data_IF_981087234918
#
_entry.id   IF_981087234918
#
_cell.length_a   1.000
_cell.length_b   1.000
_cell.length_c   1.000
_cell.angle_alpha   90.00
_cell.angle_beta   90.00
_cell.angle_gamma   90.00
#
_symmetry.space_group_name_H-M   'P 1'
#
loop_
_entity.id
_entity.type
_entity.pdbx_description
1 polymer ?
#
# COMPACT_ATOMS: atom_id res chain seq x y z
N UNK A 1 2.04 -18.65 3.82
CA UNK A 1 2.06 -17.61 5.19
C UNK A 1 1.24 -16.47 4.54
N UNK A 2 0.35 -15.47 5.86
CA UNK A 2 0.82 -14.12 5.54
C UNK A 2 1.66 -13.30 5.50
N UNK A 3 1.88 -12.27 4.62
CA UNK A 3 2.74 -11.44 4.89
C UNK A 3 2.34 -10.74 6.09
N UNK A 4 4.33 -10.29 6.52
CA UNK A 4 4.61 -9.81 7.87
C UNK A 4 3.41 -8.50 7.89
N UNK A 5 2.96 -8.21 8.96
CA UNK A 5 1.82 -6.89 8.86
C UNK A 5 3.02 -5.54 9.26
N UNK A 6 4.21 -5.97 9.51
CA UNK A 6 5.06 -4.76 9.70
C UNK A 6 5.10 -3.93 8.18
N UNK A 7 4.69 -4.23 6.98
CA UNK A 7 4.64 -4.04 5.90
C UNK A 7 3.35 -3.00 5.61
N UNK A 8 2.45 -2.83 6.46
CA UNK A 8 1.03 -2.30 6.20
C UNK A 8 1.21 -1.04 6.00
N UNK A 9 2.57 -0.04 6.39
CA UNK A 9 2.22 0.94 6.27
C UNK A 9 3.32 1.72 5.07
N UNK A 10 3.26 1.08 4.18
CA UNK A 10 4.05 1.51 2.91
C UNK A 10 2.48 0.92 1.59
N UNK A 11 2.22 1.80 0.89
CA UNK A 11 1.72 1.48 -0.48
C UNK A 11 1.40 -0.13 -0.90
N UNK A 12 0.08 0.01 -0.82
CA UNK A 12 -0.36 -2.08 -0.96
C UNK A 12 0.12 -2.78 0.47
N UNK A 13 0.38 -2.04 1.17
CA UNK A 13 0.96 -2.40 2.17
C UNK A 13 -0.44 -3.55 3.15
N UNK A 14 -1.62 -2.59 3.00
CA UNK A 14 -2.79 -3.42 3.09
C UNK A 14 -3.08 -4.43 2.62
N UNK A 15 -2.80 -4.21 1.12
CA UNK A 15 -3.53 -5.41 0.25
C UNK A 15 -2.28 -6.90 0.15
N UNK A 16 -1.52 -6.91 0.81
CA UNK A 16 -0.36 -7.62 0.89
C UNK A 16 -0.65 -8.14 2.68
N UNK A 17 -0.52 -7.82 3.69
CA UNK A 17 -1.03 -7.91 5.02
C UNK A 17 -2.31 -8.28 4.98
N UNK A 18 -3.58 -8.03 4.37
CA UNK A 18 -4.95 -8.78 4.62
C UNK A 18 -5.00 -9.97 3.68
N UNK A 19 -3.65 -10.88 3.15
CA UNK A 19 -4.10 -11.95 2.67
C UNK A 19 -5.32 -11.64 1.13
N UNK A 20 -5.90 -10.85 0.87
CA UNK A 20 -6.16 -10.49 -0.01
C UNK A 20 -5.83 -10.73 -1.85
N UNK A 21 -4.40 -11.02 -1.83
CA UNK A 21 -4.06 -11.58 -3.03
C UNK A 21 -3.82 -13.15 -2.57
N UNK A 22 -4.26 -13.78 -2.12
CA UNK A 22 -4.92 -15.04 -2.16
C UNK A 22 -6.34 -15.52 -2.35
N UNK A 23 -7.16 -14.66 -2.65
CA UNK A 23 -8.38 -14.44 -2.65
C UNK A 23 -8.87 -13.78 -4.21
N UNK A 24 -7.89 -12.49 -4.73
CA UNK A 24 -8.08 -11.44 -5.50
C UNK A 24 -7.06 -11.89 -6.85
N UNK A 25 -7.24 -11.52 -7.79
CA UNK A 25 -6.04 -11.47 -8.95
C UNK A 25 -5.44 -9.96 -9.27
N UNK A 26 -4.30 -9.95 -9.40
CA UNK A 26 -3.80 -8.58 -9.43
C UNK A 26 -4.67 -7.84 -10.34
N UNK A 27 -5.37 -7.96 -11.08
CA UNK A 27 -6.33 -7.02 -11.88
C UNK A 27 -7.48 -6.41 -11.17
N UNK A 28 -7.95 -7.59 -9.71
CA UNK A 28 -9.19 -7.16 -9.09
C UNK A 28 -8.77 -6.05 -8.03
N UNK A 29 -7.37 -5.97 -7.72
CA UNK A 29 -6.89 -5.05 -7.24
C UNK A 29 -6.59 -4.13 -7.79
N UNK A 30 -6.86 -2.58 -6.69
CA UNK A 30 -5.97 -1.28 -7.54
C UNK A 30 -5.89 -0.92 -6.22
N UNK A 31 -4.30 -0.28 -6.17
CA UNK A 31 -3.47 0.29 -4.88
C UNK A 31 -3.39 1.78 -6.23
N UNK A 32 -3.87 2.91 -4.61
CA UNK A 32 -3.56 4.07 -5.23
C UNK A 32 -2.81 4.63 -4.08
N UNK A 33 -1.61 5.95 -4.26
CA UNK A 33 -0.91 6.54 -3.05
C UNK A 33 -1.39 8.25 -3.42
N UNK A 34 -1.32 9.09 -2.81
CA UNK A 34 -1.45 10.53 -2.79
C UNK A 34 -2.76 10.97 -2.82
N UNK A 35 -3.03 12.21 -2.03
CA UNK A 35 -4.45 12.69 -1.78
C UNK A 35 -5.09 12.70 -3.23
N UNK A 36 -4.75 13.68 -4.29
CA UNK A 36 -4.93 13.90 -5.65
C UNK A 36 -5.50 12.65 -6.57
N UNK A 37 -4.38 11.82 -5.94
CA UNK A 37 -5.08 10.39 -6.69
C UNK A 37 -6.80 10.34 -6.20
N UNK A 38 -7.04 10.16 -5.06
CA UNK A 38 -8.12 9.50 -4.29
C UNK A 38 -9.35 10.00 -5.18
N UNK A 39 -9.83 10.64 -5.59
CA UNK A 39 -10.86 10.64 -6.76
C UNK A 39 -11.18 10.24 -8.55
N UNK A 40 -9.74 10.40 -8.90
CA UNK A 40 -9.96 9.46 -9.82
C UNK A 40 -10.19 8.16 -9.53
N UNK A 41 -9.40 7.49 -8.62
CA UNK A 41 -9.61 6.23 -8.14
C UNK A 41 -10.95 6.14 -7.59
N UNK A 42 -11.99 6.39 -7.21
CA UNK A 42 -13.28 6.12 -6.99
C UNK A 42 -13.82 6.19 -8.27
N UNK A 43 -13.62 7.23 -8.96
CA UNK A 43 -14.07 7.03 -10.09
C UNK A 43 -13.98 5.95 -11.39
N UNK A 44 -12.77 5.51 -11.04
CA UNK A 44 -12.13 4.32 -12.05
C UNK A 44 -13.17 3.20 -10.81
N UNK A 45 -12.91 3.25 -9.63
CA UNK A 45 -13.65 1.91 -9.05
C UNK A 45 -15.42 1.73 -9.36
N UNK A 46 -15.62 3.03 -9.14
CA UNK A 46 -17.51 3.04 -9.63
C UNK A 46 -17.76 2.20 -11.06
N UNK A 47 -16.24 2.90 -12.19
CA UNK A 47 -17.13 2.16 -13.63
C UNK A 47 -16.30 1.08 -13.62
N UNK A 48 -15.47 0.36 -13.14
CA UNK A 48 -14.47 -0.77 -13.75
C UNK A 48 -14.43 -1.82 -12.46
N UNK A 49 -15.97 -2.34 -13.00
CA UNK A 49 -16.57 -3.65 -12.18
C UNK A 49 -15.56 -4.32 -11.85
N UNK A 50 -14.24 -5.05 -12.29
CA UNK A 50 -13.18 -5.71 -12.28
C UNK A 50 -12.51 -5.43 -10.99
N UNK A 51 -12.26 -4.35 -10.94
CA UNK A 51 -11.70 -4.06 -9.58
C UNK A 51 -12.77 -4.36 -8.33
N UNK A 52 -12.55 -5.13 -7.39
CA UNK A 52 -13.51 -6.21 -6.17
C UNK A 52 -12.27 -5.36 -4.85
N UNK A 53 -11.00 -4.92 -5.07
CA UNK A 53 -10.16 -4.13 -4.14
C UNK A 53 -9.79 -2.92 -4.37
N UNK A 54 -9.92 -1.66 -3.65
CA UNK A 54 -9.34 -0.31 -3.77
C UNK A 54 -8.73 -0.46 -2.46
N UNK A 55 -7.02 -0.30 -2.47
CA UNK A 55 -6.62 0.14 -1.45
C UNK A 55 -5.85 1.40 -1.43
N UNK A 56 -6.55 2.36 -1.08
CA UNK A 56 -6.30 4.08 -1.08
C UNK A 56 -5.51 4.08 -0.01
N UNK A 57 -4.32 5.58 -0.08
CA UNK A 57 -3.82 5.89 0.72
C UNK A 57 -3.55 7.41 0.20
N UNK A 58 -3.29 8.34 1.28
CA UNK A 58 -3.77 9.81 1.22
C UNK A 58 -2.02 10.28 0.95
N UNK A 59 -1.16 9.71 1.51
CA UNK A 59 0.24 10.04 1.52
C UNK A 59 0.49 9.24 0.26
N UNK A 60 1.62 10.01 -0.24
CA UNK A 60 2.40 9.26 -1.65
C UNK A 60 3.94 8.79 -0.67
N UNK A 61 3.31 6.91 -1.38
CA UNK A 61 4.41 5.74 -1.11
C UNK A 61 3.69 5.09 0.28
N UNK A 62 2.13 5.80 1.13
CA UNK A 62 1.76 5.01 2.12
C UNK A 62 2.10 5.85 3.21
N UNK A 63 1.72 5.77 4.39
CA UNK A 63 1.85 5.89 5.58
C UNK A 63 3.11 6.41 6.30
N UNK A 64 3.67 5.91 5.56
CA UNK A 64 5.63 6.17 5.43
C UNK A 64 5.94 7.69 5.11
N UNK A 65 5.19 8.18 4.57
CA UNK A 65 5.44 9.85 4.04
C UNK A 65 4.32 10.64 4.71
N UNK A 66 3.91 10.02 5.53
CA UNK A 66 2.52 10.78 6.41
C UNK A 66 3.42 12.13 6.70
N UNK A 67 2.75 13.16 7.15
CA UNK A 67 3.12 14.47 7.61
C UNK A 67 3.64 14.37 9.09
N UNK A 68 3.37 13.45 9.52
CA UNK A 68 4.07 13.11 11.13
C UNK A 68 4.85 12.42 10.86
N UNK A 69 5.95 11.87 10.20
CA UNK A 69 6.99 11.07 10.02
C UNK A 69 8.33 12.08 9.97
N UNK A 70 9.04 12.40 11.09
CA UNK A 70 10.56 13.10 11.34
C UNK A 70 11.26 12.02 10.17
N UNK A 71 11.63 12.31 9.13
CA UNK A 71 13.10 11.57 8.82
C UNK A 71 13.54 12.39 7.28
N UNK A 72 14.78 11.95 7.10
CA UNK A 72 15.92 12.58 5.97
C UNK A 72 15.61 11.80 4.93
N UNK A 73 15.34 10.53 5.20
CA UNK A 73 15.88 9.35 4.65
C UNK A 73 14.47 9.69 3.34
N UNK A 74 14.52 9.37 1.88
CA UNK A 74 13.39 9.20 1.22
C UNK A 74 12.81 7.97 1.26
N UNK A 75 11.34 8.59 -0.05
CA UNK A 75 11.03 7.20 0.11
C UNK A 75 11.18 5.52 0.08
N UNK A 76 12.29 5.52 -0.58
CA UNK A 76 12.89 4.18 -1.06
C UNK A 76 13.78 4.18 -0.01
N UNK A 77 14.42 4.95 0.63
CA UNK A 77 15.33 4.35 2.07
C UNK A 77 14.14 4.01 2.60
N UNK A 78 13.37 4.66 3.11
CA UNK A 78 12.27 4.41 4.23
C UNK A 78 11.49 2.96 3.60
N UNK A 79 10.89 2.77 2.49
CA UNK A 79 10.49 1.24 1.80
C UNK A 79 11.43 0.25 2.65
N UNK A 80 12.82 0.42 2.04
CA UNK A 80 13.90 -0.66 1.94
C UNK A 80 13.94 -1.06 3.97
N UNK A 81 13.76 -0.28 4.69
CA UNK A 81 14.08 -0.03 5.86
C UNK A 81 13.14 -0.66 6.71
N UNK A 82 11.91 -0.74 6.11
CA UNK A 82 10.57 -1.74 6.04
C UNK A 82 10.91 -2.74 6.14
N UNK A 83 11.21 -3.06 5.02
CA UNK A 83 11.02 -4.36 4.11
C UNK A 83 12.15 -5.27 4.80
N UNK A 84 13.25 -4.68 4.92
CA UNK A 84 14.04 -5.71 6.07
C UNK A 84 14.13 -5.66 7.45
N UNK A 85 12.98 -5.17 8.28
CA UNK A 85 12.06 -5.05 9.39
C UNK A 85 11.84 -6.34 9.54
N UNK A 86 10.85 -6.49 8.24
CA UNK A 86 9.58 -6.89 7.85
C UNK A 86 9.91 -8.46 7.97
N UNK A 87 10.98 -8.40 6.97
CA UNK A 87 12.09 -10.14 7.08
C UNK A 87 12.93 -9.78 7.83
N UNK A 88 13.12 -10.45 9.16
CA UNK A 88 14.53 -10.24 10.14
C UNK A 88 15.06 -11.90 9.17
N UNK A 89 16.53 -11.73 9.66
CA UNK A 89 17.26 -12.53 9.45
C UNK A 89 16.70 -14.18 9.89
N UNK A 90 16.53 -15.36 9.39
CA UNK A 90 16.20 -16.44 10.08
C UNK A 90 17.71 -16.92 11.08
#
# INVERSE_FOLDING_TARGET
EEKSTRIYPIDGGLTDSSGAKNLLTPEEIRTVSGWKNCELALQEFEQNKKIRLLDVLFCDGGCIMGPGIESKLTLEERKKKILAYAEPPR
#
